data_IF_663606555894
#
_entry.id   IF_663606555894
#
_cell.length_a   1.000
_cell.length_b   1.000
_cell.length_c   1.000
_cell.angle_alpha   90.00
_cell.angle_beta   90.00
_cell.angle_gamma   90.00
#
_symmetry.space_group_name_H-M   'P 1'
#
loop_
_entity.id
_entity.type
_entity.pdbx_description
1 polymer ?
#
# COMPACT_ATOMS: atom_id res chain seq x y z
N UNK A 1 3.38 9.13 10.54
CA UNK A 1 2.37 10.14 10.14
C UNK A 1 1.43 9.73 8.91
N UNK A 2 0.34 9.46 8.47
CA UNK A 2 -0.28 9.28 7.73
C UNK A 2 -0.49 10.76 6.35
N UNK A 3 -0.08 10.29 4.96
CA UNK A 3 -0.44 11.28 4.11
C UNK A 3 -2.04 10.68 3.53
N UNK A 4 -2.60 11.51 2.80
CA UNK A 4 -3.64 11.06 1.78
C UNK A 4 -2.94 10.23 0.68
N UNK A 5 -3.65 8.95 0.44
CA UNK A 5 -3.29 7.66 -0.11
C UNK A 5 -3.51 8.25 -1.82
N UNK A 6 -2.28 8.43 -2.50
CA UNK A 6 -1.84 8.75 -4.16
C UNK A 6 -1.62 10.08 -3.94
N UNK A 7 -1.88 11.17 -3.16
CA UNK A 7 -1.69 13.13 -3.06
C UNK A 7 -0.58 13.11 -2.27
N UNK A 8 0.52 12.48 -1.45
CA UNK A 8 0.65 13.06 -0.20
C UNK A 8 2.87 12.90 -1.21
N UNK A 9 3.41 14.02 -0.28
CA UNK A 9 4.68 14.57 -1.28
C UNK A 9 5.69 13.22 -0.61
N UNK A 10 5.35 12.52 -0.03
CA UNK A 10 6.27 11.36 0.95
C UNK A 10 6.02 10.26 0.38
N UNK A 11 5.13 10.06 -0.73
CA UNK A 11 4.57 9.24 -1.78
C UNK A 11 5.27 8.68 -2.96
N UNK A 12 5.69 7.88 -3.13
CA UNK A 12 5.89 7.55 -4.72
C UNK A 12 4.72 8.13 -5.75
N UNK A 13 4.83 8.69 -7.10
CA UNK A 13 6.46 9.01 -7.50
C UNK A 13 7.05 10.42 -6.62
N UNK A 14 6.09 11.00 -6.22
CA UNK A 14 6.44 12.09 -5.64
C UNK A 14 7.31 12.78 -4.72
N UNK A 15 7.80 11.50 -3.62
CA UNK A 15 8.87 10.99 -2.96
C UNK A 15 10.57 12.10 -3.40
N UNK A 16 11.09 12.58 -3.00
CA UNK A 16 12.04 13.37 -3.41
C UNK A 16 13.10 12.30 -3.42
N UNK A 17 13.48 11.44 -2.67
CA UNK A 17 14.07 10.79 -2.75
C UNK A 17 13.93 8.90 -2.23
N UNK A 18 15.08 7.93 -1.49
CA UNK A 18 14.34 6.86 -1.26
C UNK A 18 14.12 6.68 0.33
N UNK A 19 13.50 6.47 0.89
CA UNK A 19 13.20 6.74 2.32
C UNK A 19 12.70 7.87 2.93
N UNK A 20 12.29 8.75 2.11
CA UNK A 20 11.94 10.29 1.95
C UNK A 20 10.59 9.78 2.84
N UNK A 21 10.41 11.21 3.85
CA UNK A 21 9.12 11.09 5.10
C UNK A 21 9.49 11.43 6.48
N UNK A 22 8.51 11.43 7.74
CA UNK A 22 9.11 11.20 9.07
C UNK A 22 8.98 9.81 9.36
N UNK A 23 10.02 9.20 10.29
CA UNK A 23 9.96 7.49 10.83
C UNK A 23 8.94 7.35 11.77
N UNK A 24 8.37 6.28 10.91
CA UNK A 24 6.44 5.38 11.67
C UNK A 24 7.88 4.34 12.24
N UNK A 25 7.08 4.15 13.47
CA UNK A 25 7.18 2.66 14.32
C UNK A 25 6.14 2.63 14.68
N UNK A 26 5.18 2.57 14.14
CA UNK A 26 4.21 2.06 15.01
C UNK A 26 3.86 1.02 13.89
N UNK A 27 3.33 -0.35 14.67
CA UNK A 27 2.96 -1.50 13.96
C UNK A 27 2.33 -1.60 12.26
N UNK A 28 2.04 -2.80 11.71
CA UNK A 28 0.87 -3.03 10.97
C UNK A 28 -0.19 -3.22 11.48
N UNK A 29 -1.60 -2.60 10.96
CA UNK A 29 -2.38 -3.05 11.29
C UNK A 29 -3.77 -2.83 9.89
N UNK A 30 -4.60 -3.16 10.32
CA UNK A 30 -5.84 -3.31 9.74
C UNK A 30 -6.67 -2.15 9.51
N UNK A 31 -6.83 -1.38 7.99
CA UNK A 31 -7.06 -0.23 7.75
C UNK A 31 -8.39 0.02 8.16
N UNK A 32 -9.58 -0.72 8.66
CA UNK A 32 -10.41 -0.64 9.37
C UNK A 32 -10.26 -0.25 11.01
N UNK A 33 -9.00 0.09 11.27
CA UNK A 33 -8.50 0.24 12.86
C UNK A 33 -8.13 1.57 12.39
N UNK A 34 -7.54 2.21 11.56
CA UNK A 34 -7.00 3.21 11.37
C UNK A 34 -8.19 4.65 11.33
N UNK A 35 -7.62 5.91 12.19
CA UNK A 35 -8.77 6.95 12.38
C UNK A 35 -7.90 7.93 11.84
N UNK A 36 -7.19 8.09 10.55
CA UNK A 36 -6.21 9.03 10.39
C UNK A 36 -7.16 10.05 9.66
N UNK A 37 -8.23 9.97 8.91
CA UNK A 37 -9.23 11.13 8.81
C UNK A 37 -9.61 10.70 7.09
N UNK A 38 -8.81 10.00 6.48
CA UNK A 38 -8.46 9.41 4.97
C UNK A 38 -9.41 8.48 4.72
N UNK A 39 -9.93 8.23 3.19
CA UNK A 39 -10.26 7.59 2.68
C UNK A 39 -9.29 6.70 1.79
N UNK A 40 -9.69 5.02 1.70
CA UNK A 40 -9.00 4.20 1.39
C UNK A 40 -10.26 3.32 0.28
N UNK A 41 -9.22 3.04 -1.01
CA UNK A 41 -10.30 2.43 -1.77
C UNK A 41 -9.97 1.14 -1.44
N UNK A 42 -11.08 0.28 -1.85
CA UNK A 42 -11.28 -1.37 -1.42
C UNK A 42 -10.27 -1.88 -2.33
N UNK A 43 -9.72 -3.01 -1.75
CA UNK A 43 -8.76 -3.85 -2.34
C UNK A 43 -8.97 -4.09 -3.75
N UNK A 44 -10.26 -4.76 -4.47
CA UNK A 44 -10.19 -4.78 -5.57
C UNK A 44 -10.31 -3.29 -6.53
N UNK A 45 -10.02 -2.62 -6.13
CA UNK A 45 -9.69 -1.24 -6.79
C UNK A 45 -8.26 -1.16 -7.30
N UNK A 46 -7.34 -1.63 -6.44
CA UNK A 46 -6.08 -1.50 -6.02
C UNK A 46 -5.17 -2.44 -6.18
N UNK A 47 -5.46 -3.54 -6.34
CA UNK A 47 -4.79 -4.99 -6.24
C UNK A 47 -5.65 -5.94 -7.44
N UNK A 48 -4.82 -6.42 -8.35
CA UNK A 48 -5.72 -7.39 -9.11
C UNK A 48 -4.31 -8.46 -9.78
N UNK A 49 -4.78 -9.37 -8.97
CA UNK A 49 -4.29 -10.80 -9.07
C UNK A 49 -4.65 -11.60 -10.40
N UNK A 50 -3.86 -12.06 -10.65
CA UNK A 50 -3.79 -13.25 -11.75
C UNK A 50 -3.06 -14.24 -11.47
N UNK A 51 -3.77 -15.62 -10.97
CA UNK A 51 -3.09 -17.03 -10.35
C UNK A 51 -3.03 -17.86 -11.89
N UNK A 52 -1.83 -18.14 -12.04
CA UNK A 52 -1.94 -19.22 -13.31
C UNK A 52 -1.40 -20.29 -13.16
N UNK A 53 -1.66 -21.68 -13.06
CA UNK A 53 -1.03 -22.91 -12.98
C UNK A 53 0.41 -23.05 -13.63
N UNK A 54 1.70 -23.17 -12.45
CA UNK A 54 2.92 -22.83 -12.65
C UNK A 54 3.01 -24.81 -13.36
N UNK A 55 3.77 -24.40 -14.40
CA UNK A 55 3.66 -26.06 -14.93
C UNK A 55 3.99 -27.68 -14.15
N UNK A 56 2.82 -28.16 -13.90
CA UNK A 56 2.78 -29.11 -13.20
C UNK A 56 4.00 -30.58 -13.81
N UNK A 57 5.26 -29.98 -13.42
CA UNK A 57 6.04 -31.64 -14.14
C UNK A 57 4.74 -32.61 -13.84
N UNK A 58 4.55 -33.06 -15.35
CA UNK A 58 3.70 -34.22 -15.19
C UNK A 58 4.02 -35.12 -15.04
N UNK A 59 4.01 -35.78 -14.18
CA UNK A 59 4.48 -37.48 -13.54
C UNK A 59 4.07 -38.39 -14.41
#
# INVERSE_FOLDING_TARGET
MNEEPGFGPNQAPRQAAPNTGPSERKPVRHIEDVKDGFTYPPVEQVIRVTVTAGSAMMN
#
